data_IF_785327653310
#
_entry.id   IF_785327653310
#
_cell.length_a   1.000
_cell.length_b   1.000
_cell.length_c   1.000
_cell.angle_alpha   90.00
_cell.angle_beta   90.00
_cell.angle_gamma   90.00
#
_symmetry.space_group_name_H-M   'P 1'
#
loop_
_entity.id
_entity.type
_entity.pdbx_description
1 polymer ?
#
# COMPACT_ATOMS: atom_id res chain seq x y z
N UNK A 1 -10.36 -2.47 -6.25
CA UNK A 1 -10.61 -1.58 -5.62
C UNK A 1 -9.43 -2.31 -4.19
N UNK A 2 -9.15 -1.36 -3.75
CA UNK A 2 -8.12 -1.50 -2.73
C UNK A 2 -8.77 -1.84 -1.30
N UNK A 3 -8.10 -2.36 -0.28
CA UNK A 3 -8.20 -2.67 1.47
C UNK A 3 -8.73 -1.54 1.88
N UNK A 4 -7.83 -0.40 1.96
CA UNK A 4 -8.53 1.03 2.09
C UNK A 4 -9.86 1.53 1.78
N UNK A 5 -10.02 1.29 0.29
CA UNK A 5 -11.06 1.66 0.13
C UNK A 5 -12.85 1.04 0.15
N UNK A 6 -12.32 0.23 0.37
CA UNK A 6 -13.22 -1.24 0.43
C UNK A 6 -13.63 -0.57 2.60
N UNK A 7 -12.73 -0.28 3.29
CA UNK A 7 -12.90 -0.09 4.39
C UNK A 7 -13.38 1.33 4.29
N UNK A 8 -13.41 2.23 3.76
CA UNK A 8 -13.56 3.54 3.52
C UNK A 8 -15.32 3.46 3.35
N UNK A 9 -15.67 2.27 2.40
CA UNK A 9 -17.17 2.16 2.13
C UNK A 9 -17.88 2.03 3.45
N UNK A 10 -17.34 0.74 4.00
CA UNK A 10 -18.28 0.60 5.25
C UNK A 10 -17.96 1.10 6.46
N UNK A 11 -16.62 2.26 6.22
CA UNK A 11 -16.75 3.39 7.50
C UNK A 11 -18.26 4.41 6.94
N UNK A 12 -18.41 4.78 5.87
CA UNK A 12 -19.54 5.67 5.05
C UNK A 12 -20.76 4.50 5.57
N UNK A 13 -21.53 3.67 5.84
CA UNK A 13 -22.09 3.02 5.67
C UNK A 13 -22.31 2.67 7.04
N UNK A 14 -21.64 2.84 8.26
CA UNK A 14 -21.60 3.03 9.74
C UNK A 14 -22.72 4.89 9.73
N UNK A 15 -22.64 5.28 9.14
CA UNK A 15 -22.84 7.10 8.81
C UNK A 15 -24.22 6.86 8.60
N UNK A 16 -24.96 5.47 7.60
CA UNK A 16 -26.31 5.74 6.97
C UNK A 16 -27.10 5.60 8.23
N UNK A 17 -28.13 5.86 7.89
CA UNK A 17 -29.35 6.15 8.54
C UNK A 17 -30.10 4.82 8.61
N UNK A 18 -29.67 3.36 9.22
CA UNK A 18 -29.99 2.06 9.04
C UNK A 18 -31.48 2.14 10.07
N UNK A 19 -32.56 1.90 9.36
CA UNK A 19 -33.89 1.83 10.28
C UNK A 19 -34.65 1.35 11.03
N UNK A 20 -34.11 0.20 10.97
CA UNK A 20 -34.42 -1.00 11.66
C UNK A 20 -33.22 -1.95 12.39
N UNK A 21 -33.30 -2.73 13.18
CA UNK A 21 -32.61 -3.89 14.49
C UNK A 21 -32.22 -4.74 13.26
N UNK A 22 -33.15 -5.19 12.31
CA UNK A 22 -32.47 -6.35 11.33
C UNK A 22 -31.46 -5.71 10.02
N UNK A 23 -31.52 -4.53 9.39
CA UNK A 23 -30.61 -4.19 8.88
C UNK A 23 -29.03 -3.90 9.72
N UNK A 24 -29.48 -3.53 10.77
CA UNK A 24 -28.17 -2.82 11.80
C UNK A 24 -27.42 -4.37 11.82
N UNK A 25 -28.26 -5.10 12.49
CA UNK A 25 -27.42 -6.34 12.82
C UNK A 25 -27.01 -7.33 11.65
N UNK A 26 -27.70 -7.56 10.27
CA UNK A 26 -26.89 -7.99 8.93
C UNK A 26 -25.67 -6.65 8.73
N UNK A 27 -25.96 -5.85 8.87
CA UNK A 27 -24.39 -5.38 8.46
C UNK A 27 -23.24 -5.30 9.35
N UNK A 28 -23.44 -5.39 10.80
CA UNK A 28 -22.75 -5.50 11.61
C UNK A 28 -21.70 -7.25 11.35
N UNK A 29 -22.90 -8.33 10.93
CA UNK A 29 -22.50 -9.85 10.32
C UNK A 29 -21.91 -9.40 9.42
N UNK A 30 -22.54 -8.41 7.94
CA UNK A 30 -21.26 -8.25 6.87
C UNK A 30 -19.81 -7.85 7.37
N UNK A 31 -19.48 -6.96 7.75
CA UNK A 31 -18.27 -6.74 8.44
C UNK A 31 -17.51 -7.36 9.11
N UNK A 32 -18.29 -8.41 10.09
CA UNK A 32 -17.94 -9.29 10.99
C UNK A 32 -17.24 -10.15 9.98
N UNK A 33 -17.88 -10.50 8.84
CA UNK A 33 -17.31 -11.92 8.06
C UNK A 33 -16.09 -11.18 7.39
N UNK A 34 -16.08 -10.20 6.90
CA UNK A 34 -15.41 -9.59 6.22
C UNK A 34 -13.50 -9.21 7.10
N UNK A 35 -13.97 -8.84 8.21
CA UNK A 35 -12.91 -7.51 8.94
C UNK A 35 -12.66 -8.83 10.46
N UNK A 36 -14.19 -9.70 10.80
CA UNK A 36 -13.53 -10.17 12.36
C UNK A 36 -12.32 -10.77 12.63
N UNK A 37 -11.63 -11.37 11.50
CA UNK A 37 -10.41 -12.43 11.75
C UNK A 37 -9.14 -11.47 11.78
N UNK A 38 -8.99 -10.55 11.08
CA UNK A 38 -8.20 -9.31 11.21
C UNK A 38 -8.22 -8.59 12.29
N UNK A 39 -9.41 -8.18 12.62
CA UNK A 39 -9.81 -7.22 13.67
C UNK A 39 -9.91 -8.21 15.28
N UNK A 40 -8.58 -7.93 15.50
CA UNK A 40 -8.42 -8.60 17.27
C UNK A 40 -9.32 -8.00 18.16
N UNK A 41 -10.34 -9.21 18.59
CA UNK A 41 -11.20 -8.75 19.51
C UNK A 41 -12.34 -7.58 18.87
N UNK A 42 -12.79 -8.48 17.28
CA UNK A 42 -14.37 -7.60 16.66
C UNK A 42 -15.02 -7.56 17.72
N UNK A 43 -16.00 -8.30 18.17
CA UNK A 43 -17.00 -8.96 18.59
C UNK A 43 -16.84 -8.40 20.21
N UNK A 44 -15.66 -8.35 21.00
CA UNK A 44 -15.28 -7.57 21.98
C UNK A 44 -16.49 -6.29 22.41
N UNK A 45 -16.91 -6.03 23.43
CA UNK A 45 -17.52 -5.34 23.63
C UNK A 45 -19.06 -4.74 22.76
N UNK A 46 -19.59 -5.52 21.76
CA UNK A 46 -20.50 -5.50 21.07
C UNK A 46 -22.05 -6.31 21.92
N UNK A 47 -22.98 -5.72 22.24
CA UNK A 47 -24.25 -5.90 22.72
C UNK A 47 -24.67 -7.08 21.99
N UNK A 48 -24.44 -7.16 20.85
CA UNK A 48 -25.51 -8.01 19.92
C UNK A 48 -24.38 -9.68 20.52
N UNK A 49 -23.30 -9.52 20.48
CA UNK A 49 -22.35 -10.75 20.58
C UNK A 49 -22.19 -11.19 22.55
N UNK A 50 -22.54 -10.15 23.20
CA UNK A 50 -22.75 -10.24 24.62
C UNK A 50 -23.04 -11.69 25.27
N UNK A 51 -22.51 -12.35 25.86
CA UNK A 51 -23.30 -13.78 26.09
C UNK A 51 -24.65 -14.23 26.82
N UNK A 52 -24.04 -12.62 28.24
CA UNK A 52 -25.98 -11.94 28.72
C UNK A 52 -27.00 -11.86 27.86
N UNK A 53 -26.90 -11.06 27.24
CA UNK A 53 -27.89 -10.83 25.60
C UNK A 53 -28.70 -12.30 25.44
N UNK A 54 -28.14 -13.08 25.31
CA UNK A 54 -28.35 -14.12 24.92
C UNK A 54 -29.41 -14.92 25.63
N UNK A 55 -29.23 -14.46 27.35
CA UNK A 55 -29.66 -15.59 28.31
C UNK A 55 -30.75 -14.72 29.37
N UNK A 56 -30.37 -13.32 28.85
CA UNK A 56 -31.62 -12.16 29.44
C UNK A 56 -31.90 -11.17 28.60
N UNK A 57 -33.45 -11.00 29.25
CA UNK A 57 -34.11 -10.13 28.00
C UNK A 57 -33.69 -8.69 27.85
N UNK A 58 -32.00 -8.39 27.66
CA UNK A 58 -31.24 -7.59 27.91
C UNK A 58 -31.25 -6.67 26.99
N UNK A 59 -31.50 -5.52 26.00
CA UNK A 59 -32.39 -4.75 25.38
C UNK A 59 -30.49 -4.95 24.41
N UNK A 60 -30.58 -5.16 22.97
CA UNK A 60 -29.44 -4.83 22.17
C UNK A 60 -29.61 -3.45 21.67
N UNK A 61 -28.24 -3.18 22.22
CA UNK A 61 -28.29 -1.47 21.47
C UNK A 61 -27.58 -1.36 20.30
N UNK A 62 -28.30 -1.74 19.07
CA UNK A 62 -27.36 -1.82 17.79
C UNK A 62 -26.92 -0.72 17.18
N UNK A 63 -27.35 0.62 17.88
CA UNK A 63 -27.08 1.92 17.39
C UNK A 63 -25.22 1.77 18.12
N UNK A 64 -25.51 1.74 19.19
CA UNK A 64 -24.28 1.40 20.05
C UNK A 64 -22.72 0.86 19.24
N UNK A 65 -23.47 -0.72 19.00
CA UNK A 65 -22.79 -1.46 18.12
C UNK A 65 -22.14 -1.02 17.07
N UNK A 66 -22.87 -0.21 16.00
CA UNK A 66 -22.70 0.17 14.92
C UNK A 66 -21.81 1.13 15.08
N UNK A 67 -22.17 2.75 16.06
CA UNK A 67 -20.73 2.88 16.42
C UNK A 67 -19.51 2.50 16.79
N UNK A 68 -19.60 1.28 18.07
CA UNK A 68 -18.25 0.42 18.15
C UNK A 68 -17.72 -0.47 16.99
N UNK A 69 -18.36 -0.70 15.96
CA UNK A 69 -17.88 -1.03 14.67
C UNK A 69 -16.97 -0.21 14.43
N UNK A 70 -17.41 1.22 14.14
CA UNK A 70 -17.07 2.26 12.64
C UNK A 70 -15.76 2.43 13.64
N UNK A 71 -15.75 3.17 14.69
CA UNK A 71 -14.71 2.93 15.87
C UNK A 71 -13.21 2.10 15.57
N UNK A 72 -13.49 0.61 15.67
CA UNK A 72 -12.40 -0.55 15.19
C UNK A 72 -12.31 -0.47 13.97
N UNK A 73 -13.34 0.31 13.02
CA UNK A 73 -12.82 -0.15 11.61
C UNK A 73 -11.79 1.59 11.32
N UNK A 74 -12.33 2.47 11.78
CA UNK A 74 -11.33 3.49 11.88
C UNK A 74 -9.80 2.95 12.49
N UNK A 75 -9.84 2.43 13.66
CA UNK A 75 -8.77 2.28 14.20
C UNK A 75 -8.11 1.22 13.26
N UNK A 76 -8.62 0.32 12.61
CA UNK A 76 -7.96 -1.37 11.63
C UNK A 76 -7.08 -0.19 10.57
N UNK A 77 -7.95 0.94 10.02
CA UNK A 77 -7.67 1.83 9.01
C UNK A 77 -6.25 2.58 9.12
N UNK A 78 -6.17 3.23 10.39
CA UNK A 78 -5.46 3.96 10.93
C UNK A 78 -4.12 2.98 11.28
N UNK A 79 -4.74 2.01 11.53
CA UNK A 79 -3.03 0.63 11.86
C UNK A 79 -2.80 0.43 10.33
N UNK A 80 -3.14 0.14 9.43
CA UNK A 80 -3.10 0.10 8.04
C UNK A 80 -1.82 1.31 7.67
N UNK A 81 -2.60 2.25 7.55
CA UNK A 81 -1.55 3.17 7.09
C UNK A 81 -0.38 3.79 7.67
N UNK A 82 -0.63 3.59 9.40
CA UNK A 82 0.85 3.59 9.77
C UNK A 82 1.97 2.19 9.74
N UNK A 83 1.04 1.39 9.45
CA UNK A 83 2.31 0.30 8.93
C UNK A 83 2.84 0.39 7.52
N UNK A 84 1.87 0.93 6.54
CA UNK A 84 2.32 1.66 5.64
C UNK A 84 3.27 2.51 5.65
N UNK A 85 3.19 3.85 6.39
CA UNK A 85 3.91 4.44 6.44
C UNK A 85 5.33 4.10 7.48
N UNK A 86 5.10 4.12 8.23
CA UNK A 86 6.67 2.70 9.05
C UNK A 86 7.42 1.84 8.18
N UNK A 87 6.39 1.62 6.97
CA UNK A 87 7.07 0.38 6.04
C UNK A 87 7.69 1.03 4.87
N UNK A 88 6.97 3.03 4.53
CA UNK A 88 7.65 3.35 3.74
C UNK A 88 8.54 4.63 4.45
N UNK A 89 8.95 4.74 5.72
CA UNK A 89 10.08 5.39 6.40
C UNK A 89 11.07 4.50 7.12
N UNK A 90 10.55 2.63 6.55
CA UNK A 90 11.63 2.00 6.99
C UNK A 90 12.29 1.23 5.40
N UNK A 91 11.99 2.36 4.55
CA UNK A 91 12.62 2.34 3.10
C UNK A 91 12.76 4.25 3.08
N UNK A 92 12.18 4.59 3.73
CA UNK A 92 13.76 5.79 3.96
C UNK A 92 14.78 5.31 4.71
N UNK A 93 15.81 5.75 3.87
CA UNK A 93 16.68 4.74 3.29
C UNK A 93 17.96 4.59 4.54
N UNK A 94 17.44 3.74 5.83
CA UNK A 94 18.63 3.42 6.77
C UNK A 94 19.61 2.46 6.36
N UNK A 95 19.49 1.47 5.35
CA UNK A 95 21.02 0.90 4.85
C UNK A 95 21.28 0.64 3.43
N UNK A 96 20.54 1.08 2.45
CA UNK A 96 20.31 1.03 1.14
C UNK A 96 20.79 2.22 0.55
N UNK A 97 20.28 3.40 1.07
CA UNK A 97 21.24 4.58 0.80
C UNK A 97 22.14 4.86 1.17
N UNK A 98 22.60 3.97 1.80
CA UNK A 98 24.06 4.31 3.06
C UNK A 98 25.65 3.44 1.85
N UNK A 99 24.42 2.07 1.56
CA UNK A 99 25.64 1.86 0.52
C UNK A 99 25.74 2.24 -0.63
N UNK A 100 24.40 3.19 -1.06
CA UNK A 100 24.16 3.99 -2.55
C UNK A 100 25.37 5.03 -2.38
N UNK A 101 25.33 5.89 -1.36
CA UNK A 101 25.77 7.34 -0.95
C UNK A 101 27.13 6.70 -0.26
N UNK A 102 27.52 6.26 0.42
CA UNK A 102 29.19 5.58 0.62
C UNK A 102 29.75 5.76 -1.15
N UNK A 103 28.81 4.43 -1.60
CA UNK A 103 29.20 4.27 -3.15
C UNK A 103 28.64 5.42 -4.35
N UNK A 104 28.22 6.80 -4.03
CA UNK A 104 28.33 7.73 -4.69
C UNK A 104 29.20 9.22 -4.32
N UNK A 105 29.52 9.19 -3.15
CA UNK A 105 30.35 9.86 -2.84
C UNK A 105 32.06 9.28 -2.80
N UNK A 106 32.16 8.58 -3.34
CA UNK A 106 32.99 7.83 -4.15
C UNK A 106 32.73 7.95 -5.14
N UNK A 107 33.69 8.58 -6.28
CA UNK A 107 33.50 8.60 -7.99
C UNK A 107 33.56 7.39 -8.79
N UNK A 108 33.18 6.53 -8.23
CA UNK A 108 32.31 5.55 -9.15
C UNK A 108 31.43 5.31 -10.19
N UNK A 109 31.19 4.97 -11.23
CA UNK A 109 30.49 4.54 -12.20
C UNK A 109 29.38 3.36 -11.66
N UNK A 110 28.29 3.98 -10.81
CA UNK A 110 27.59 3.33 -10.78
C UNK A 110 26.65 2.27 -11.88
N UNK A 111 26.85 0.99 -12.44
CA UNK A 111 26.14 0.52 -13.19
C UNK A 111 24.46 0.39 -13.38
N UNK A 112 24.20 0.56 -14.56
CA UNK A 112 23.09 0.90 -14.52
C UNK A 112 22.14 -0.69 -14.41
N UNK A 113 23.29 -1.92 -14.60
CA UNK A 113 22.66 -3.23 -14.02
C UNK A 113 22.23 -2.53 -12.78
N UNK A 114 23.53 -2.66 -11.78
CA UNK A 114 23.17 -2.39 -10.49
C UNK A 114 21.69 -1.26 -10.03
N UNK A 115 21.64 -0.70 -11.01
CA UNK A 115 20.41 0.97 -10.52
C UNK A 115 19.15 0.10 -10.97
N UNK A 116 19.58 -0.51 -12.13
CA UNK A 116 18.02 -1.41 -12.37
C UNK A 116 17.70 -2.59 -11.20
N UNK A 117 18.60 -3.73 -10.84
CA UNK A 117 18.83 -4.92 -9.80
C UNK A 117 17.91 -3.76 -8.44
N UNK A 118 18.53 -2.86 -7.73
CA UNK A 118 18.22 -2.11 -6.84
C UNK A 118 16.66 -1.25 -6.58
N UNK A 119 16.26 -0.54 -8.29
CA UNK A 119 14.60 -0.25 -8.20
C UNK A 119 13.64 -1.51 -8.32
N UNK A 120 14.20 -2.46 -8.84
CA UNK A 120 13.42 -4.16 -8.76
C UNK A 120 13.29 -4.58 -7.13
N UNK A 121 14.02 -4.30 -6.68
CA UNK A 121 14.10 -5.06 -5.45
C UNK A 121 13.33 -4.20 -4.31
N UNK A 122 13.28 -2.80 -4.19
CA UNK A 122 12.29 -1.85 -4.19
C UNK A 122 11.48 -1.38 -4.88
N UNK A 123 10.58 -2.18 -5.69
CA UNK A 123 9.32 -2.01 -6.15
C UNK A 123 8.65 -3.81 -5.95
N UNK A 124 9.64 -4.88 -5.83
CA UNK A 124 8.92 -6.05 -5.49
C UNK A 124 8.64 -5.68 -3.17
N UNK A 125 9.45 -5.01 -3.05
CA UNK A 125 8.97 -4.58 -1.62
C UNK A 125 8.16 -3.95 -1.65
N UNK A 126 7.18 -3.20 -2.51
CA UNK A 126 6.45 -1.90 -2.51
C UNK A 126 5.35 -3.15 -3.05
N UNK A 127 5.06 -3.99 -3.37
CA UNK A 127 4.15 -4.80 -3.40
C UNK A 127 2.80 -5.18 -2.33
N UNK A 128 3.27 -4.89 -1.30
CA UNK A 128 2.49 -4.54 0.15
C UNK A 128 1.89 -3.49 0.14
N UNK A 129 2.18 -2.10 -0.90
CA UNK A 129 1.94 -0.67 -0.76
C UNK A 129 1.12 -0.65 -2.02
N UNK A 130 0.84 -0.89 -2.66
CA UNK A 130 -0.71 -0.97 -3.67
C UNK A 130 -0.35 -1.47 -5.31
N UNK A 131 0.75 -1.94 -5.50
CA UNK A 131 1.03 -2.76 -6.18
C UNK A 131 0.64 -3.80 -6.30
N UNK A 132 0.42 -4.55 -7.92
CA UNK A 132 -0.03 -5.87 -7.64
C UNK A 132 1.27 -6.74 -8.10
N UNK A 133 1.46 -8.03 -8.42
CA UNK A 133 2.03 -8.87 -8.47
C UNK A 133 2.23 -8.42 -10.56
N UNK A 134 1.21 -8.43 -10.94
CA UNK A 134 1.73 -8.09 -11.99
C UNK A 134 1.96 -6.73 -12.96
N UNK A 135 1.41 -5.55 -12.08
CA UNK A 135 2.53 -4.21 -11.94
C UNK A 135 4.22 -4.27 -11.36
N UNK A 136 4.20 -5.18 -11.04
CA UNK A 136 5.74 -5.57 -10.70
C UNK A 136 6.30 -6.17 -11.38
N UNK A 137 5.91 -7.29 -12.10
CA UNK A 137 6.06 -7.98 -13.61
C UNK A 137 6.33 -6.89 -14.39
N UNK A 138 5.54 -5.70 -14.85
CA UNK A 138 5.93 -4.72 -15.62
C UNK A 138 6.75 -4.18 -15.66
N UNK A 139 6.80 -3.43 -13.84
CA UNK A 139 8.25 -2.72 -14.20
C UNK A 139 9.53 -3.24 -14.10
N UNK A 140 9.39 -4.70 -13.92
CA UNK A 140 10.94 -5.65 -14.64
C UNK A 140 11.09 -5.47 -15.99
N UNK A 141 9.93 -5.63 -16.69
CA UNK A 141 9.86 -6.07 -18.10
C UNK A 141 10.33 -4.69 -18.40
N UNK A 142 10.12 -3.20 -18.20
CA UNK A 142 10.21 -1.98 -18.60
C UNK A 142 11.78 -1.74 -17.96
N UNK A 143 12.06 -2.00 -16.84
CA UNK A 143 13.62 -1.77 -16.63
C UNK A 143 14.95 -3.24 -16.89
N UNK A 144 14.18 -4.24 -17.60
CA UNK A 144 15.42 -4.70 -18.78
C UNK A 144 15.30 -4.42 -20.16
N UNK A 145 14.11 -3.64 -20.42
CA UNK A 145 14.29 -3.06 -22.04
C UNK A 145 15.60 -1.38 -21.39
N UNK A 146 14.61 -0.97 -20.24
CA UNK A 146 15.68 0.14 -20.36
C UNK A 146 17.30 -0.14 -20.30
N UNK A 147 17.86 -1.19 -19.36
CA UNK A 147 19.09 -1.98 -19.47
C UNK A 147 19.48 -2.36 -20.36
N UNK A 148 18.93 -3.20 -21.50
CA UNK A 148 18.97 -3.30 -23.06
C UNK A 148 19.50 -2.09 -23.74
N UNK A 149 18.67 -1.10 -23.48
CA UNK A 149 19.12 0.02 -24.45
C UNK A 149 20.30 0.66 -24.67
N UNK A 150 20.20 0.83 -22.69
CA UNK A 150 21.25 1.54 -21.91
C UNK A 150 22.67 1.11 -22.53
N UNK A 151 22.49 -0.54 -22.48
CA UNK A 151 24.05 -1.42 -22.96
C UNK A 151 24.67 -1.44 -24.38
N UNK A 152 23.25 -1.00 -25.26
CA UNK A 152 23.94 -0.66 -26.60
C UNK A 152 23.66 0.81 -27.12
N UNK A 153 24.14 1.51 -26.02
CA UNK A 153 24.61 3.21 -25.60
C UNK A 153 23.36 3.66 -26.54
N UNK A 154 22.13 3.32 -26.81
CA UNK A 154 21.29 4.59 -27.48
C UNK A 154 20.34 5.11 -26.65
N UNK A 155 20.95 6.04 -26.52
CA UNK A 155 20.21 6.86 -25.42
C UNK A 155 19.35 7.52 -25.62
N UNK A 156 18.71 7.59 -26.70
CA UNK A 156 17.48 7.87 -27.39
C UNK A 156 15.80 7.05 -26.54
N UNK A 157 16.27 5.49 -27.15
CA UNK A 157 15.50 4.35 -26.81
C UNK A 157 15.45 4.57 -25.29
N UNK A 158 16.56 4.56 -24.68
CA UNK A 158 16.58 4.28 -23.23
C UNK A 158 16.10 5.70 -22.40
N UNK A 159 15.72 6.37 -22.73
CA UNK A 159 15.26 8.23 -22.58
C UNK A 159 14.07 7.48 -22.36
N UNK A 160 13.23 7.72 -24.17
CA UNK A 160 11.99 6.89 -24.44
C UNK A 160 11.05 5.87 -23.10
N UNK A 161 11.95 5.17 -22.81
CA UNK A 161 11.35 3.35 -21.66
C UNK A 161 11.69 4.52 -20.72
N UNK A 162 12.70 5.21 -19.79
CA UNK A 162 12.70 5.62 -18.84
C UNK A 162 11.40 6.35 -18.41
N UNK A 163 11.16 7.43 -19.44
CA UNK A 163 9.67 7.99 -19.55
C UNK A 163 8.37 7.36 -19.54
N UNK A 164 8.57 5.96 -20.13
CA UNK A 164 7.49 5.18 -20.26
C UNK A 164 7.36 4.68 -18.30
N UNK A 165 8.81 3.96 -17.49
CA UNK A 165 8.70 3.74 -16.58
C UNK A 165 7.64 4.94 -15.28
N UNK A 166 8.58 6.02 -15.64
CA UNK A 166 7.91 7.32 -14.71
C UNK A 166 6.37 7.35 -14.87
N UNK A 167 6.13 7.48 -15.99
CA UNK A 167 4.78 7.58 -15.81
C UNK A 167 4.03 6.62 -15.99
N UNK A 168 4.13 5.34 -15.87
CA UNK A 168 3.94 4.45 -15.39
C UNK A 168 3.65 4.57 -13.76
N UNK A 169 4.96 5.10 -13.20
CA UNK A 169 4.72 4.70 -12.11
C UNK A 169 3.89 6.26 -11.39
N UNK A 170 3.81 7.04 -12.16
CA UNK A 170 2.32 8.10 -11.77
C UNK A 170 1.34 7.94 -11.90
N UNK A 171 1.29 6.82 -12.90
CA UNK A 171 -0.62 6.65 -12.88
C UNK A 171 -0.83 5.49 -11.72
N UNK A 172 0.38 4.96 -10.54
CA UNK A 172 0.05 3.93 -9.88
C UNK A 172 -0.07 4.31 -8.37
N UNK A 173 -0.05 6.06 -8.40
CA UNK A 173 0.07 6.97 -7.05
C UNK A 173 1.28 7.68 -6.48
N UNK A 174 1.03 8.37 -5.91
CA UNK A 174 2.46 9.03 -5.73
C UNK A 174 3.52 8.67 -4.67
N UNK A 175 2.86 7.65 -3.78
CA UNK A 175 3.68 7.22 -2.88
C UNK A 175 4.74 5.81 -3.18
N UNK A 176 4.29 5.47 -4.49
CA UNK A 176 5.20 4.67 -4.94
C UNK A 176 6.24 5.16 -5.84
N UNK A 177 6.01 6.28 -6.53
CA UNK A 177 6.86 7.07 -7.50
C UNK A 177 7.76 7.86 -6.04
N UNK A 178 7.33 8.55 -5.10
CA UNK A 178 8.19 9.01 -3.77
C UNK A 178 9.19 7.74 -3.42
N UNK A 179 8.87 6.66 -3.30
CA UNK A 179 9.66 5.53 -2.57
C UNK A 179 11.00 5.29 -4.20
N UNK A 180 10.70 5.80 -5.50
CA UNK A 180 11.48 5.06 -6.69
C UNK A 180 12.00 5.91 -7.10
N UNK A 181 11.77 7.60 -7.28
CA UNK A 181 12.37 8.86 -7.31
C UNK A 181 14.09 8.70 -7.28
N UNK A 182 14.64 8.58 -6.58
CA UNK A 182 16.40 8.36 -5.79
C UNK A 182 16.24 7.48 -7.60
N UNK A 183 16.48 6.16 -7.73
CA UNK A 183 16.68 5.53 -8.82
C UNK A 183 16.29 6.07 -9.84
N UNK A 184 15.86 6.59 -10.22
CA UNK A 184 14.85 7.12 -11.39
C UNK A 184 15.65 8.20 -12.13
N UNK A 185 16.01 9.43 -10.75
CA UNK A 185 17.36 10.30 -11.32
C UNK A 185 18.67 9.98 -11.42
N UNK A 186 18.53 9.07 -10.80
CA UNK A 186 20.35 8.48 -10.66
C UNK A 186 20.33 7.53 -12.34
N UNK A 187 19.08 6.91 -12.88
CA UNK A 187 19.46 6.49 -14.10
C UNK A 187 19.30 7.38 -15.28
N UNK A 188 18.26 8.70 -15.29
CA UNK A 188 18.31 9.80 -15.50
C UNK A 188 19.54 10.33 -16.35
N UNK A 189 20.57 10.68 -15.33
CA UNK A 189 21.70 11.32 -15.21
C UNK A 189 23.17 10.63 -16.13
N UNK A 190 22.77 9.03 -16.02
CA UNK A 190 23.42 8.34 -16.58
C UNK A 190 23.28 8.57 -17.90
N UNK A 191 21.74 7.97 -18.18
CA UNK A 191 21.43 8.18 -19.77
C UNK A 191 21.70 9.41 -20.82
N UNK A 192 21.96 10.60 -19.94
CA UNK A 192 22.17 11.98 -20.20
C UNK A 192 23.51 11.87 -20.31
N UNK A 193 24.69 11.59 -19.83
CA UNK A 193 26.30 11.17 -19.46
C UNK A 193 26.89 10.83 -20.60
#
# INVERSE_FOLDING_TARGET
MGKIETLSDYIGRCDDNMIDDEEKYNFIEEVRSVYGEEIKGFETGLSAYCVSAVNTSDYIDFDEDICKVKAKLINYKDNLQMAQKERAEALKPQQTSIQIMNHMENNQIVDIGILTGNMLTAAEQLLNVGLTEEECHKIKEILSELKKETDKKETKQAKKILYELVKFLTDKGVDVLIALIPYLGSMAKKIIS
#
